data_IF_210502786246
#
_entry.id   IF_210502786246
#
_cell.length_a   1.000
_cell.length_b   1.000
_cell.length_c   1.000
_cell.angle_alpha   90.00
_cell.angle_beta   90.00
_cell.angle_gamma   90.00
#
_symmetry.space_group_name_H-M   'P 1'
#
loop_
_entity.id
_entity.type
_entity.pdbx_description
1 polymer ?
#
# COMPACT_ATOMS: atom_id res chain seq x y z
N UNK A 1 -9.03 -34.99 -25.30
CA UNK A 1 -9.22 -33.85 -25.04
C UNK A 1 -9.83 -33.81 -23.80
N UNK A 2 -9.71 -32.84 -23.17
CA UNK A 2 -10.50 -32.41 -21.71
C UNK A 2 -11.87 -31.64 -22.54
N UNK A 3 -13.25 -32.51 -22.65
CA UNK A 3 -14.19 -31.83 -22.63
C UNK A 3 -14.78 -30.59 -22.47
N UNK A 4 -14.00 -30.02 -21.28
CA UNK A 4 -14.71 -28.75 -20.37
C UNK A 4 -13.70 -27.57 -20.67
N UNK A 5 -12.34 -27.78 -21.40
CA UNK A 5 -11.53 -26.72 -20.92
C UNK A 5 -11.90 -25.64 -22.50
N UNK A 6 -12.07 -24.39 -22.21
CA UNK A 6 -12.67 -23.53 -22.65
C UNK A 6 -11.58 -22.77 -23.36
N UNK A 7 -11.70 -22.28 -24.47
CA UNK A 7 -10.35 -21.62 -25.31
C UNK A 7 -10.13 -20.32 -24.71
N UNK A 8 -8.98 -19.86 -24.45
CA UNK A 8 -8.54 -18.77 -23.98
C UNK A 8 -7.97 -17.61 -24.84
N UNK A 9 -8.18 -16.80 -25.61
CA UNK A 9 -7.91 -15.85 -26.15
C UNK A 9 -6.74 -15.47 -25.98
N UNK A 10 -5.49 -15.42 -26.14
CA UNK A 10 -4.12 -15.09 -26.06
C UNK A 10 -3.92 -13.85 -27.09
N UNK A 11 -3.04 -13.08 -25.88
CA UNK A 11 -3.29 -11.42 -26.49
C UNK A 11 -1.44 -11.51 -26.78
N UNK A 12 -0.81 -10.53 -28.10
CA UNK A 12 0.54 -10.91 -28.25
C UNK A 12 1.40 -9.17 -27.87
N UNK A 13 0.75 -9.13 -27.01
CA UNK A 13 0.84 -7.53 -26.59
C UNK A 13 1.89 -7.69 -25.93
N UNK A 14 3.22 -7.33 -25.52
CA UNK A 14 4.67 -6.89 -25.08
C UNK A 14 4.21 -7.10 -23.01
N UNK A 15 3.03 -7.02 -22.78
CA UNK A 15 2.92 -6.44 -21.15
C UNK A 15 2.81 -7.59 -20.37
N UNK A 16 3.26 -7.88 -19.60
CA UNK A 16 3.71 -8.89 -18.73
C UNK A 16 2.91 -8.51 -17.31
N UNK A 17 2.29 -9.50 -16.35
CA UNK A 17 1.09 -9.52 -15.31
C UNK A 17 2.52 -9.29 -14.54
N UNK A 18 2.76 -7.99 -13.25
CA UNK A 18 3.67 -7.90 -12.33
C UNK A 18 4.05 -8.46 -11.03
N UNK A 19 3.20 -9.50 -10.90
CA UNK A 19 3.43 -10.95 -9.99
C UNK A 19 3.33 -11.06 -8.63
N UNK A 20 4.16 -11.21 -7.93
CA UNK A 20 4.18 -11.63 -6.84
C UNK A 20 5.16 -10.24 -6.21
N UNK A 21 6.17 -10.03 -7.27
CA UNK A 21 7.54 -9.33 -6.50
C UNK A 21 7.56 -8.11 -6.69
N UNK A 22 6.45 -7.62 -7.42
CA UNK A 22 6.15 -6.32 -7.20
C UNK A 22 5.22 -6.26 -5.51
N UNK A 23 4.71 -6.80 -5.79
CA UNK A 23 4.02 -6.36 -4.55
C UNK A 23 5.24 -6.43 -3.23
N UNK A 24 5.97 -7.38 -3.40
CA UNK A 24 7.00 -7.60 -1.95
C UNK A 24 7.50 -6.18 -2.12
N UNK A 25 7.77 -5.90 -3.62
CA UNK A 25 8.77 -4.81 -3.46
C UNK A 25 7.91 -3.54 -3.15
N UNK A 26 6.59 -3.22 -2.89
CA UNK A 26 5.90 -2.06 -2.28
C UNK A 26 5.21 -2.23 -1.04
N UNK A 27 5.09 -3.30 -0.30
CA UNK A 27 5.70 -4.09 1.32
C UNK A 27 6.92 -3.37 1.46
N UNK A 28 8.43 -3.52 1.14
CA UNK A 28 9.67 -3.38 1.30
C UNK A 28 9.61 -1.72 1.15
N UNK A 29 9.20 -0.98 0.13
CA UNK A 29 9.30 0.69 0.29
C UNK A 29 8.47 1.11 1.09
N UNK A 30 7.41 0.38 1.57
CA UNK A 30 6.60 1.15 2.88
C UNK A 30 7.09 0.68 4.37
N UNK A 31 8.17 0.01 4.37
CA UNK A 31 8.52 -0.57 5.63
C UNK A 31 10.01 0.33 5.70
N UNK A 32 10.67 0.69 4.96
CA UNK A 32 11.34 1.59 4.33
C UNK A 32 11.01 3.01 4.92
N UNK A 33 9.78 3.92 4.19
CA UNK A 33 9.36 4.58 4.31
C UNK A 33 8.76 4.77 5.47
N UNK A 34 7.89 3.52 6.39
CA UNK A 34 8.16 4.20 8.53
C UNK A 34 9.21 4.36 9.22
N UNK A 35 10.38 3.63 8.30
CA UNK A 35 11.30 4.04 9.33
C UNK A 35 12.27 5.68 9.15
N UNK A 36 11.79 6.20 7.77
CA UNK A 36 12.60 7.31 7.12
C UNK A 36 11.52 8.61 7.58
N UNK A 37 10.01 8.19 7.53
CA UNK A 37 9.25 9.61 7.97
C UNK A 37 8.48 9.27 9.32
N UNK A 38 8.35 10.69 9.86
CA UNK A 38 7.60 11.04 11.07
C UNK A 38 6.21 10.74 11.35
N UNK A 39 5.73 10.85 10.55
CA UNK A 39 4.04 11.03 10.32
C UNK A 39 3.58 10.05 9.11
N UNK A 40 2.52 9.22 9.60
CA UNK A 40 1.37 8.56 8.75
C UNK A 40 0.64 8.62 9.01
N UNK A 41 -0.47 9.39 7.30
CA UNK A 41 -1.81 9.52 6.73
C UNK A 41 -2.50 8.46 6.23
N UNK A 42 -4.05 8.11 6.87
CA UNK A 42 -4.67 7.42 5.93
C UNK A 42 -5.33 8.19 5.06
N UNK A 43 -5.59 8.24 3.70
CA UNK A 43 -6.56 9.21 3.34
C UNK A 43 -7.67 8.46 2.61
N UNK A 44 -8.55 8.37 2.27
CA UNK A 44 -10.00 8.26 1.56
C UNK A 44 -9.37 9.03 0.04
N UNK A 45 -10.39 8.29 -0.94
CA UNK A 45 -10.44 8.62 -2.30
C UNK A 45 -11.33 8.68 -3.17
N UNK A 46 -12.10 9.10 -3.56
CA UNK A 46 -13.70 8.85 -4.41
C UNK A 46 -13.12 9.07 -6.33
N UNK A 47 -12.78 8.39 -6.78
CA UNK A 47 -13.17 8.74 -8.44
C UNK A 47 -11.55 9.51 -8.58
N UNK A 48 -10.98 8.46 -7.90
CA UNK A 48 -9.34 9.10 -8.38
C UNK A 48 -8.70 9.26 -9.73
N UNK A 49 -7.96 9.78 -10.43
CA UNK A 49 -7.33 9.70 -12.00
C UNK A 49 -5.87 10.23 -11.44
N UNK A 50 -4.95 9.60 -12.47
CA UNK A 50 -3.82 9.25 -12.38
C UNK A 50 -3.36 10.30 -12.73
N UNK A 51 -3.70 11.43 -13.13
CA UNK A 51 -3.22 13.11 -13.62
C UNK A 51 -3.18 13.67 -12.81
N UNK A 52 -4.38 13.96 -11.62
CA UNK A 52 -4.09 14.29 -10.19
C UNK A 52 -3.44 13.90 -9.21
N UNK A 53 -3.29 12.80 -9.61
CA UNK A 53 -2.23 11.99 -8.63
C UNK A 53 -0.70 12.11 -8.79
N UNK A 54 -0.96 12.77 -10.06
CA UNK A 54 0.43 13.40 -10.67
C UNK A 54 1.10 14.31 -9.95
N UNK A 55 -0.28 15.26 -10.23
CA UNK A 55 0.01 16.94 -9.70
C UNK A 55 0.21 16.61 -8.51
N UNK A 56 -0.18 16.18 -7.35
CA UNK A 56 -0.32 15.90 -5.79
C UNK A 56 1.49 15.57 -5.78
N UNK A 57 1.44 14.57 -6.45
CA UNK A 57 2.80 14.07 -6.03
C UNK A 57 3.93 14.74 -6.52
N UNK A 58 3.50 15.73 -7.52
CA UNK A 58 4.80 16.49 -8.08
C UNK A 58 5.02 18.16 -6.53
N UNK A 59 3.53 18.17 -6.03
CA UNK A 59 3.46 19.45 -5.03
C UNK A 59 4.59 19.03 -4.06
N UNK A 60 4.02 17.74 -3.33
CA UNK A 60 4.60 17.49 -2.24
C UNK A 60 5.66 16.06 -2.78
N UNK A 61 6.85 17.17 -3.13
CA UNK A 61 8.21 16.49 -3.22
C UNK A 61 9.10 15.23 -2.21
N UNK A 62 8.59 15.92 -0.86
CA UNK A 62 9.56 15.45 0.50
C UNK A 62 8.79 14.74 0.88
N UNK A 63 7.40 13.78 0.66
CA UNK A 63 6.78 12.96 0.92
C UNK A 63 6.32 11.82 0.27
N UNK A 64 5.77 10.58 0.68
CA UNK A 64 5.66 9.60 -0.31
C UNK A 64 4.17 9.07 -0.02
N UNK A 65 3.76 9.00 -1.47
CA UNK A 65 2.32 8.44 -1.62
C UNK A 65 2.32 7.27 -2.05
N UNK A 66 1.78 6.17 -1.01
CA UNK A 66 1.49 4.67 -1.75
C UNK A 66 -0.34 4.56 -1.59
N UNK A 67 -0.75 3.60 -3.38
CA UNK A 67 -1.69 3.29 -3.75
C UNK A 67 -2.02 2.08 -4.40
N UNK A 68 -2.58 1.08 -3.29
CA UNK A 68 -2.45 -0.33 -3.56
C UNK A 68 -3.62 -0.72 -3.05
N UNK A 69 -3.48 -2.02 -3.03
CA UNK A 69 -4.47 -3.01 -2.21
C UNK A 69 -4.26 -2.73 -0.34
N UNK A 70 -5.22 -2.60 0.50
CA UNK A 70 -5.57 -2.18 1.37
C UNK A 70 -4.80 -3.25 2.55
N UNK A 71 -4.87 -4.57 1.74
CA UNK A 71 -3.95 -5.95 2.68
C UNK A 71 -2.08 -5.84 2.33
N UNK A 72 -2.14 -5.23 1.22
CA UNK A 72 -0.40 -5.17 0.84
C UNK A 72 -0.18 -3.72 1.62
N UNK A 73 -0.70 -2.65 1.87
CA UNK A 73 -0.46 -2.06 3.00
C UNK A 73 -0.69 -1.94 4.25
N UNK A 74 -1.57 -2.90 4.66
CA UNK A 74 -1.39 -3.39 5.98
C UNK A 74 -0.41 -4.05 6.01
N UNK A 75 0.17 -4.99 5.64
CA UNK A 75 1.25 -5.76 5.47
C UNK A 75 2.78 -5.22 5.58
N UNK A 76 2.58 -4.65 4.59
CA UNK A 76 3.65 -3.09 4.69
C UNK A 76 4.08 -2.38 6.41
N UNK A 77 2.59 -2.04 7.01
CA UNK A 77 2.55 -1.52 8.59
C UNK A 77 3.05 -2.39 9.55
N UNK A 78 2.98 -3.62 9.03
CA UNK A 78 3.56 -5.05 10.13
C UNK A 78 2.54 -4.85 11.01
N UNK A 79 1.00 -4.96 10.15
CA UNK A 79 0.00 -5.47 10.78
C UNK A 79 -0.52 -6.88 11.07
N UNK A 80 0.06 -7.78 10.81
CA UNK A 80 -0.15 -9.74 10.35
C UNK A 80 1.56 -9.64 9.78
N UNK A 81 2.22 -9.86 10.68
CA UNK A 81 3.27 -11.06 10.93
C UNK A 81 2.64 -11.74 11.61
N UNK A 82 3.14 -13.08 11.80
CA UNK A 82 2.92 -14.09 12.20
C UNK A 82 3.53 -14.38 13.64
N UNK A 83 4.58 -13.64 13.84
CA UNK A 83 5.11 -13.31 14.90
C UNK A 83 4.40 -12.30 15.70
N UNK A 84 3.95 -12.42 16.88
CA UNK A 84 3.70 -11.80 17.85
C UNK A 84 4.15 -10.95 18.54
N UNK A 85 5.37 -10.48 17.39
CA UNK A 85 5.90 -9.10 18.35
C UNK A 85 5.14 -7.63 18.30
N UNK A 86 4.41 -7.15 19.60
CA UNK A 86 4.15 -6.27 19.68
C UNK A 86 5.71 -5.20 19.77
N UNK A 87 5.61 -4.81 18.42
CA UNK A 87 7.35 -4.10 18.18
C UNK A 87 6.82 -2.30 18.21
N UNK A 88 5.88 -2.25 18.98
CA UNK A 88 5.77 -0.70 19.50
C UNK A 88 6.50 -0.59 20.73
N UNK A 89 7.37 0.13 20.53
CA UNK A 89 8.45 0.30 22.39
C UNK A 89 7.37 1.01 23.20
N UNK A 90 6.58 1.72 22.31
CA UNK A 90 5.75 2.55 23.04
C UNK A 90 4.34 1.70 22.79
N UNK A 91 3.72 1.47 23.72
CA UNK A 91 2.18 1.08 23.69
C UNK A 91 1.07 2.06 23.24
N UNK A 92 1.07 3.25 23.06
CA UNK A 92 0.25 4.38 22.40
C UNK A 92 0.34 4.38 20.89
N UNK A 93 1.56 3.97 20.24
CA UNK A 93 1.67 3.89 18.51
C UNK A 93 1.11 2.41 18.25
N UNK A 94 1.42 1.03 18.89
CA UNK A 94 0.41 0.71 18.49
C UNK A 94 -1.14 0.87 18.43
N UNK A 95 -1.80 1.21 19.30
CA UNK A 95 -3.30 1.90 19.46
C UNK A 95 -3.47 2.32 18.54
N UNK A 96 -2.71 3.27 17.76
CA UNK A 96 -3.16 4.33 16.63
C UNK A 96 -2.84 3.68 15.43
N UNK A 97 -1.54 2.75 15.27
CA UNK A 97 -2.06 1.72 13.92
C UNK A 97 -2.89 0.97 14.02
N UNK A 98 -3.51 0.09 15.09
CA UNK A 98 -4.83 -0.50 15.30
C UNK A 98 -6.16 -0.13 14.51
N UNK A 99 -5.90 1.07 15.35
CA UNK A 99 -7.92 2.36 14.54
C UNK A 99 -7.15 2.45 13.13
N UNK A 100 -5.93 2.89 12.65
CA UNK A 100 -5.71 3.01 11.31
C UNK A 100 -6.10 1.68 10.69
N UNK A 101 -5.71 0.73 10.97
CA UNK A 101 -6.03 -0.46 9.98
C UNK A 101 -7.56 -0.72 10.38
N UNK A 102 -8.43 -0.66 11.03
CA UNK A 102 -9.33 -0.66 10.71
C UNK A 102 -10.48 0.51 10.18
N UNK A 103 -9.70 1.30 9.74
CA UNK A 103 -10.41 2.70 9.12
C UNK A 103 -9.71 2.72 7.51
N UNK A 104 -9.00 1.02 7.04
CA UNK A 104 -8.50 1.28 5.59
C UNK A 104 -9.91 0.09 4.79
N UNK A 105 -10.95 0.65 4.67
CA UNK A 105 -12.03 0.50 4.33
C UNK A 105 -12.39 0.81 3.02
N UNK A 106 -12.35 0.56 1.79
CA UNK A 106 -12.81 0.72 0.17
C UNK A 106 -11.39 1.32 -0.30
N UNK A 107 -11.28 2.59 -0.99
CA UNK A 107 -10.59 3.17 -2.07
C UNK A 107 -9.73 3.86 -0.94
N UNK A 108 -8.30 3.55 -0.13
CA UNK A 108 -7.51 3.98 0.73
C UNK A 108 -6.06 4.35 -0.15
N UNK A 109 -5.31 4.98 0.14
CA UNK A 109 -4.02 5.19 0.47
C UNK A 109 -2.98 6.02 1.65
N UNK A 110 -2.26 5.35 1.80
CA UNK A 110 -1.29 5.68 2.87
C UNK A 110 -0.25 7.22 2.28
N UNK A 111 0.10 8.39 3.06
CA UNK A 111 0.70 9.46 3.10
C UNK A 111 1.75 9.17 3.78
N UNK A 112 3.21 8.78 3.93
CA UNK A 112 3.97 9.18 4.69
C UNK A 112 5.02 10.72 4.62
N UNK A 113 4.97 11.38 5.40
CA UNK A 113 5.79 12.58 5.42
C UNK A 113 6.45 13.05 6.63
N UNK A 114 7.33 14.15 6.60
CA UNK A 114 7.96 14.88 7.66
C UNK A 114 7.88 16.13 7.89
N UNK A 115 7.09 16.74 6.68
CA UNK A 115 6.44 17.82 6.88
C UNK A 115 5.05 18.38 7.29
N UNK A 116 5.27 18.98 8.21
CA UNK A 116 4.08 19.41 8.90
C UNK A 116 3.18 20.64 8.67
#
# INVERSE_FOLDING_TARGET
MPKSKRDKKISLTKTDRKGLSNKQQIIEDIRECRKKYDNIFLFSVQNMRNSKLKDIRTAWKNSRFFFGKNRVMQLGLDFVSDEGEDGAEDPKLGKDLEKLREQMVGQCGLLFTSET
#
